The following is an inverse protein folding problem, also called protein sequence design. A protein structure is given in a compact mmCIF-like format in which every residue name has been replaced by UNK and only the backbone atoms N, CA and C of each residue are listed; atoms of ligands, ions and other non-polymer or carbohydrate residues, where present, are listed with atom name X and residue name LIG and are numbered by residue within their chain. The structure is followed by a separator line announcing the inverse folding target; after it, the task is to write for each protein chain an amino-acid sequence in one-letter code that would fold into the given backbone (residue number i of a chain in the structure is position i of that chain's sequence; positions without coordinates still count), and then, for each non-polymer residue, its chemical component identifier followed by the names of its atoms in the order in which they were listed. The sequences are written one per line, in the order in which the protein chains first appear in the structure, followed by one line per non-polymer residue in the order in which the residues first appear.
data_IF_279192409033
#
_entry.id   IF_279192409033
#
_cell.length_a   1.000
_cell.length_b   1.000
_cell.length_c   1.000
_cell.angle_alpha   90.00
_cell.angle_beta   90.00
_cell.angle_gamma   90.00
#
_symmetry.space_group_name_H-M   'P 1'
#
loop_
_entity.id
_entity.type
_entity.pdbx_description
1 polymer ?
#
# COMPACT_ATOMS: atom_id res chain seq x y z
N UNK A 1 -17.29 14.34 19.36
CA UNK A 1 -18.77 15.22 18.91
C UNK A 1 -18.65 16.32 18.73
N UNK A 2 -19.91 16.79 17.79
CA UNK A 2 -19.89 17.91 17.35
C UNK A 2 -21.30 18.80 17.95
N UNK A 3 -21.39 19.67 18.36
CA UNK A 3 -22.24 20.51 18.75
C UNK A 3 -22.97 19.70 20.11
N UNK A 4 -22.11 19.02 20.90
CA UNK A 4 -22.38 17.69 22.03
C UNK A 4 -23.31 17.41 21.73
N UNK A 5 -23.25 16.41 20.17
CA UNK A 5 -24.23 15.33 20.06
C UNK A 5 -22.67 14.45 19.78
N UNK A 6 -22.91 12.99 19.98
CA UNK A 6 -22.26 11.94 19.57
C UNK A 6 -23.07 11.92 17.94
N UNK A 7 -21.98 12.30 16.83
CA UNK A 7 -22.62 11.82 15.19
C UNK A 7 -20.80 11.19 15.01
N UNK A 8 -20.77 10.39 13.60
CA UNK A 8 -19.97 9.84 13.17
C UNK A 8 -19.17 10.66 12.35
N UNK A 9 -18.12 11.58 12.37
CA UNK A 9 -17.37 12.47 11.82
C UNK A 9 -16.07 11.88 11.07
N UNK A 10 -15.42 12.43 10.01
CA UNK A 10 -14.94 12.02 9.33
C UNK A 10 -13.81 13.39 8.18
N UNK A 11 -12.95 12.42 8.38
CA UNK A 11 -11.51 13.53 7.10
C UNK A 11 -12.00 12.69 6.07
N UNK A 12 -11.77 13.72 4.87
CA UNK A 12 -10.98 13.10 3.60
C UNK A 12 -10.57 14.21 3.02
N UNK A 13 -9.88 14.10 2.04
CA UNK A 13 -8.71 14.68 1.38
C UNK A 13 -9.03 14.85 -0.40
N UNK A 14 -9.08 15.16 -0.90
CA UNK A 14 -8.93 15.62 -2.51
C UNK A 14 -8.27 16.62 -3.38
N UNK A 15 -8.36 16.32 -4.32
CA UNK A 15 -7.41 17.74 -5.26
C UNK A 15 -8.31 17.53 -6.63
N UNK A 16 -9.40 17.85 -6.71
CA UNK A 16 -10.49 17.90 -7.52
C UNK A 16 -10.71 19.81 -8.02
N UNK A 17 -11.44 20.03 -8.90
CA UNK A 17 -11.12 21.03 -9.57
C UNK A 17 -11.46 22.32 -8.23
N UNK A 18 -10.55 23.01 -7.48
CA UNK A 18 -10.05 23.70 -7.10
C UNK A 18 -11.61 24.96 -6.72
N UNK A 19 -12.28 25.61 -5.92
CA UNK A 19 -12.64 26.25 -5.93
C UNK A 19 -12.57 27.31 -4.49
N UNK A 20 -13.38 28.26 -4.97
CA UNK A 20 -13.49 29.55 -3.45
C UNK A 20 -14.67 29.89 -3.65
N UNK A 21 -15.60 30.29 -2.75
CA UNK A 21 -16.76 30.41 -3.22
C UNK A 21 -16.63 32.00 -1.40
N UNK A 22 -16.77 32.89 -1.77
CA UNK A 22 -17.05 34.20 -0.66
C UNK A 22 -17.94 35.01 -1.41
N UNK A 23 -19.08 35.18 -0.20
CA UNK A 23 -20.04 35.94 -0.57
C UNK A 23 -20.94 35.85 -1.46
N UNK A 24 -21.50 34.33 -1.90
CA UNK A 24 -22.36 33.46 -2.53
C UNK A 24 -21.35 33.75 -3.84
N UNK A 25 -20.06 34.43 -4.22
CA UNK A 25 -19.35 34.68 -5.75
C UNK A 25 -18.19 33.23 -5.63
N UNK A 26 -18.22 32.43 -6.56
CA UNK A 26 -17.62 31.45 -6.95
C UNK A 26 -16.23 31.95 -7.98
N UNK A 27 -15.03 31.19 -7.42
CA UNK A 27 -14.20 31.17 -8.10
C UNK A 27 -13.20 30.49 -8.26
N UNK A 28 -13.02 30.18 -9.33
CA UNK A 28 -11.80 29.14 -10.07
C UNK A 28 -10.64 29.33 -9.26
N UNK A 29 -10.07 28.17 -9.02
CA UNK A 29 -8.20 28.16 -8.82
C UNK A 29 -7.30 27.70 -9.07
N UNK A 30 -7.64 26.11 -9.32
CA UNK A 30 -6.76 25.37 -10.25
C UNK A 30 -8.00 24.14 -10.93
N UNK A 31 -7.30 23.79 -11.77
CA UNK A 31 -8.10 22.76 -12.58
C UNK A 31 -7.78 21.43 -11.74
N UNK A 32 -8.24 19.97 -11.58
CA UNK A 32 -8.22 18.89 -11.09
C UNK A 32 -7.15 18.73 -10.95
N UNK A 33 -6.48 17.49 -10.00
CA UNK A 33 -5.17 17.01 -9.90
C UNK A 33 -3.90 17.89 -9.42
N UNK A 34 -3.90 19.23 -9.36
CA UNK A 34 -3.11 20.21 -8.98
C UNK A 34 -2.46 19.71 -7.74
N UNK A 35 -1.42 18.73 -7.17
CA UNK A 35 -1.31 18.52 -6.13
C UNK A 35 -0.85 19.57 -5.23
N UNK A 36 -0.72 21.04 -5.43
CA UNK A 36 -0.42 22.10 -4.80
C UNK A 36 -1.53 22.48 -4.07
N UNK A 37 -2.76 21.77 -4.82
CA UNK A 37 -4.48 22.11 -3.93
C UNK A 37 -4.76 20.94 -3.58
N UNK A 38 -4.45 19.71 -2.97
CA UNK A 38 -4.88 19.14 -1.88
C UNK A 38 -5.04 19.57 -0.99
N UNK A 39 -6.80 19.42 -1.11
CA UNK A 39 -7.59 20.32 0.42
C UNK A 39 -8.36 19.04 0.76
N UNK A 40 -8.83 19.01 2.07
CA UNK A 40 -9.26 18.45 3.51
C UNK A 40 -10.62 18.64 3.00
N UNK A 41 -11.54 18.11 3.61
CA UNK A 41 -12.92 18.17 4.26
C UNK A 41 -13.25 17.41 5.72
N UNK A 42 -14.07 18.33 6.28
CA UNK A 42 -14.33 17.46 7.66
C UNK A 42 -15.61 17.23 6.81
N UNK A 43 -16.12 15.89 7.29
CA UNK A 43 -17.75 15.28 7.17
C UNK A 43 -18.33 14.50 7.90
N UNK A 44 -19.70 13.98 7.83
CA UNK A 44 -20.65 13.74 8.73
C UNK A 44 -21.03 12.79 7.79
N UNK A 45 -21.06 11.20 8.76
CA UNK A 45 -21.69 10.16 7.82
C UNK A 45 -22.79 9.69 8.45
N UNK A 46 -23.94 9.68 7.57
CA UNK A 46 -24.98 9.55 8.02
C UNK A 46 -25.36 7.65 7.83
N UNK A 47 -25.11 7.12 8.73
CA UNK A 47 -24.84 5.19 8.69
C UNK A 47 -26.12 4.47 8.20
N UNK A 48 -27.34 4.94 8.35
CA UNK A 48 -28.08 4.83 7.78
C UNK A 48 -28.53 4.30 6.34
N UNK A 49 -28.66 5.61 5.81
CA UNK A 49 -28.58 5.97 4.27
C UNK A 49 -27.39 5.51 3.28
N UNK A 50 -26.47 5.66 3.87
CA UNK A 50 -24.86 6.04 3.95
C UNK A 50 -24.91 6.88 3.34
N UNK A 51 -25.06 8.09 3.23
CA UNK A 51 -24.78 9.61 2.86
C UNK A 51 -23.85 10.04 3.53
N UNK A 52 -22.41 10.87 3.02
CA UNK A 52 -21.50 11.82 3.35
C UNK A 52 -21.93 13.17 2.93
N UNK A 53 -21.76 14.17 4.35
CA UNK A 53 -22.13 15.61 3.90
C UNK A 53 -21.19 16.46 4.37
N UNK A 54 -20.50 17.44 3.75
CA UNK A 54 -19.43 18.02 4.01
C UNK A 54 -19.73 19.37 4.39
N UNK A 55 -20.81 20.06 4.26
CA UNK A 55 -21.60 21.20 4.81
C UNK A 55 -21.35 20.89 6.36
N UNK A 56 -20.88 20.38 6.85
CA UNK A 56 -21.15 19.97 8.71
C UNK A 56 -20.73 21.41 9.34
N UNK A 57 -20.10 21.86 9.03
CA UNK A 57 -19.22 23.29 9.94
C UNK A 57 -19.45 24.56 9.10
N UNK A 58 -18.92 25.75 9.49
CA UNK A 58 -18.43 26.74 9.51
C UNK A 58 -17.52 26.17 8.13
N UNK A 59 -16.55 24.90 8.14
CA UNK A 59 -15.34 24.50 7.37
C UNK A 59 -16.21 22.88 6.50
N UNK A 60 -16.71 24.34 4.93
CA UNK A 60 -17.31 23.20 4.34
C UNK A 60 -16.34 23.22 2.98
N UNK A 61 -16.04 22.01 2.49
CA UNK A 61 -15.61 21.79 1.81
C UNK A 61 -16.27 20.59 0.47
N UNK A 62 -16.98 21.24 -0.26
CA UNK A 62 -17.80 20.42 -1.23
C UNK A 62 -17.03 19.52 -2.19
N UNK A 63 -17.61 18.34 -2.41
CA UNK A 63 -16.75 17.54 -3.40
C UNK A 63 -16.91 18.03 -5.02
N UNK A 64 -15.63 17.95 -5.65
CA UNK A 64 -15.97 18.27 -6.93
C UNK A 64 -15.49 17.46 -7.94
N UNK A 65 -15.36 17.77 -9.52
CA UNK A 65 -14.85 17.10 -10.57
C UNK A 65 -13.38 16.41 -10.03
N UNK A 66 -12.74 15.40 -10.50
CA UNK A 66 -11.49 15.40 -10.01
C UNK A 66 -11.31 15.02 -8.41
N UNK A 67 -12.06 15.06 -7.82
CA UNK A 67 -12.19 14.62 -6.62
C UNK A 67 -12.58 12.84 -6.42
N UNK A 68 -13.24 11.89 -7.52
CA UNK A 68 -13.35 10.97 -7.38
C UNK A 68 -12.57 10.09 -7.56
N UNK A 69 -12.30 8.84 -6.42
CA UNK A 69 -11.23 8.05 -5.82
C UNK A 69 -10.19 8.13 -4.86
N UNK A 70 -11.30 9.74 -4.05
CA UNK A 70 -10.14 9.84 -2.82
C UNK A 70 -11.32 9.51 -1.93
N UNK A 71 -10.34 9.27 -0.62
CA UNK A 71 -10.10 8.60 0.49
C UNK A 71 -11.42 8.93 1.35
N UNK A 72 -11.92 8.79 2.09
CA UNK A 72 -12.82 8.85 3.20
C UNK A 72 -12.67 8.22 4.35
N UNK A 73 -12.23 8.52 5.27
CA UNK A 73 -11.20 8.19 7.03
C UNK A 73 -12.42 8.52 8.12
N UNK A 74 -12.62 7.39 8.64
CA UNK A 74 -13.28 7.32 9.87
C UNK A 74 -11.70 7.09 11.05
N UNK A 75 -12.34 8.02 12.21
CA UNK A 75 -11.29 7.02 13.25
C UNK A 75 -12.12 6.12 14.43
N UNK A 76 -11.36 4.62 14.14
CA UNK A 76 -12.06 3.48 14.86
C UNK A 76 -11.13 4.01 16.31
N UNK A 77 -12.45 4.16 17.41
CA UNK A 77 -12.13 4.21 18.73
C UNK A 77 -11.56 3.14 19.66
N UNK A 78 -11.55 2.08 19.23
CA UNK A 78 -11.37 0.74 20.21
C UNK A 78 -9.86 0.46 19.56
N UNK A 79 -9.62 0.68 18.15
CA UNK A 79 -8.11 0.42 17.86
C UNK A 79 -7.46 1.60 17.47
N UNK A 80 -7.69 2.57 18.01
CA UNK A 80 -7.11 4.04 18.32
C UNK A 80 -6.42 4.50 17.02
N UNK A 81 -7.30 4.40 15.68
CA UNK A 81 -6.45 4.79 14.63
C UNK A 81 -7.79 4.92 13.63
N UNK A 82 -7.04 5.99 12.36
CA UNK A 82 -7.62 6.29 11.26
C UNK A 82 -7.70 5.24 10.45
N UNK A 83 -8.86 4.63 9.73
CA UNK A 83 -9.41 3.87 8.77
C UNK A 83 -10.21 4.29 7.90
N UNK A 84 -9.37 3.50 6.90
CA UNK A 84 -10.49 3.77 5.34
C UNK A 84 -11.59 3.29 4.89
N UNK A 85 -12.70 3.55 5.37
CA UNK A 85 -14.11 3.71 5.14
C UNK A 85 -14.41 3.68 3.42
N UNK A 86 -13.71 3.81 2.66
CA UNK A 86 -14.15 3.89 1.26
C UNK A 86 -13.85 5.10 0.25
N UNK A 87 -14.20 5.23 -0.75
CA UNK A 87 -13.54 6.04 -2.15
C UNK A 87 -14.97 6.86 -2.25
N UNK A 88 -14.31 8.09 -3.28
CA UNK A 88 -15.42 8.65 -3.38
C UNK A 88 -15.43 8.26 -5.22
N UNK A 89 -17.19 8.08 -4.64
CA UNK A 89 -17.60 7.59 -6.19
C UNK A 89 -18.81 8.47 -7.15
N UNK A 90 -19.16 9.48 -6.01
CA UNK A 90 -19.75 10.30 -6.93
C UNK A 90 -20.36 11.50 -5.96
N UNK A 91 -21.22 12.86 -6.25
CA UNK A 91 -21.80 13.45 -5.45
C UNK A 91 -23.35 13.40 -6.13
N UNK A 92 -24.06 13.77 -5.24
CA UNK A 92 -25.87 13.96 -5.62
C UNK A 92 -26.68 14.97 -4.61
N UNK A 93 -27.71 15.11 -4.85
CA UNK A 93 -28.46 16.01 -4.49
C UNK A 93 -29.16 17.11 -5.02
N UNK A 94 -29.43 18.39 -4.80
CA UNK A 94 -29.74 19.68 -5.26
C UNK A 94 -29.28 20.68 -4.83
N UNK A 95 -29.31 21.64 -5.54
CA UNK A 95 -29.10 23.11 -5.07
C UNK A 95 -28.75 23.65 -3.47
N UNK A 96 -29.31 22.82 -2.64
CA UNK A 96 -29.86 23.36 -1.54
C UNK A 96 -28.94 22.33 -0.76
N UNK A 97 -29.00 21.26 -0.90
CA UNK A 97 -28.00 20.38 -0.02
C UNK A 97 -27.46 18.84 -1.07
N UNK A 98 -26.03 18.85 -0.84
CA UNK A 98 -25.36 17.83 -1.86
C UNK A 98 -24.90 16.67 -0.69
N UNK A 99 -24.47 15.42 -1.22
CA UNK A 99 -24.23 14.40 -0.59
C UNK A 99 -23.11 13.46 -1.57
N UNK A 100 -21.83 13.39 -1.10
CA UNK A 100 -21.21 12.52 -1.57
C UNK A 100 -21.92 11.07 -1.42
N UNK A 101 -21.59 10.06 -2.24
CA UNK A 101 -21.57 8.74 -2.54
C UNK A 101 -20.35 8.31 -2.62
N UNK A 102 -20.02 6.94 -1.70
CA UNK A 102 -18.91 6.60 -1.96
C UNK A 102 -18.80 4.92 -1.71
N UNK A 103 -18.02 4.23 -2.57
CA UNK A 103 -18.07 2.93 -2.35
C UNK A 103 -17.05 2.32 -1.31
N UNK A 104 -17.91 1.33 -0.53
CA UNK A 104 -17.73 1.26 0.68
C UNK A 104 -16.34 0.36 0.59
N UNK A 105 -15.15 0.17 1.36
CA UNK A 105 -13.86 -0.46 1.39
C UNK A 105 -14.24 -2.04 1.15
N UNK A 106 -13.78 -2.95 0.50
CA UNK A 106 -14.06 -3.93 0.53
C UNK A 106 -12.93 -4.85 0.59
N UNK A 107 -13.00 -5.41 1.51
CA UNK A 107 -12.15 -6.70 2.35
C UNK A 107 -11.72 -7.60 1.45
N UNK A 108 -12.46 -8.13 0.97
CA UNK A 108 -12.93 -9.76 -0.37
C UNK A 108 -11.92 -9.02 -1.53
N UNK A 109 -12.35 -8.27 -2.06
CA UNK A 109 -11.64 -7.51 -2.98
C UNK A 109 -10.42 -7.34 -3.03
N UNK A 110 -10.23 -6.73 -1.81
CA UNK A 110 -8.50 -6.10 -1.53
C UNK A 110 -7.53 -7.33 -1.27
N UNK A 111 -8.49 -8.44 -0.54
CA UNK A 111 -7.39 -9.44 -0.16
C UNK A 111 -7.20 -10.73 -1.71
N UNK A 112 -8.22 -10.52 -2.57
CA UNK A 112 -7.74 -11.22 -3.43
C UNK A 112 -7.41 -10.50 -4.42
N UNK A 113 -7.19 -8.96 -4.47
CA UNK A 113 -6.21 -8.74 -5.23
C UNK A 113 -4.53 -8.85 -4.75
N UNK A 114 -4.51 -8.96 -3.30
CA UNK A 114 -3.13 -8.69 -2.69
C UNK A 114 -2.53 -10.39 -3.14
N UNK A 115 -3.75 -11.41 -2.90
CA UNK A 115 -2.91 -12.83 -3.07
C UNK A 115 -2.88 -13.09 -4.65
N UNK A 116 -3.11 -12.45 -5.47
CA UNK A 116 -3.31 -12.60 -6.93
C UNK A 116 -1.74 -12.14 -7.15
N UNK A 117 -1.30 -11.19 -6.38
CA UNK A 117 0.40 -10.74 -6.32
C UNK A 117 1.34 -11.17 -5.43
N UNK A 118 0.48 -12.55 -4.44
CA UNK A 118 2.22 -13.02 -3.86
C UNK A 118 2.01 -14.35 -4.41
N UNK A 119 3.38 -14.83 -3.86
CA UNK A 119 3.82 -16.17 -3.93
C UNK A 119 4.32 -16.83 -2.52
N UNK A 120 3.96 -17.61 -1.82
CA UNK A 120 4.42 -17.93 -0.56
C UNK A 120 5.71 -18.73 -0.39
N UNK A 121 6.48 -19.10 0.18
CA UNK A 121 7.63 -19.91 0.51
C UNK A 121 7.61 -19.85 1.94
N UNK A 122 7.59 -21.38 2.16
CA UNK A 122 7.75 -21.54 3.62
C UNK A 122 9.17 -22.08 3.80
N UNK A 123 9.94 -21.29 4.11
CA UNK A 123 11.14 -21.86 4.28
C UNK A 123 11.56 -22.90 5.74
N UNK A 124 10.88 -22.18 6.70
CA UNK A 124 10.69 -23.09 7.92
C UNK A 124 11.89 -23.55 8.36
N UNK A 125 13.20 -22.86 8.40
CA UNK A 125 14.63 -23.10 8.82
C UNK A 125 15.33 -23.58 7.42
N UNK A 126 14.78 -23.96 6.78
CA UNK A 126 15.35 -24.63 5.53
C UNK A 126 16.34 -23.51 4.45
N UNK A 127 17.25 -24.09 3.46
CA UNK A 127 17.65 -23.22 2.38
C UNK A 127 16.63 -23.45 1.47
N UNK A 128 16.77 -22.52 0.68
CA UNK A 128 15.97 -22.12 -0.38
C UNK A 128 16.73 -21.86 -1.46
N UNK A 129 17.06 -22.10 -3.05
CA UNK A 129 17.68 -21.50 -4.07
C UNK A 129 16.90 -20.93 -5.35
N UNK A 130 17.07 -19.79 -5.34
CA UNK A 130 15.96 -19.38 -6.34
C UNK A 130 17.17 -18.68 -7.84
N UNK A 131 16.46 -19.64 -8.62
CA UNK A 131 17.32 -19.52 -9.84
C UNK A 131 16.65 -19.38 -11.53
N UNK A 132 17.62 -18.67 -12.56
CA UNK A 132 17.02 -18.56 -13.17
C UNK A 132 15.78 -18.54 -13.89
N UNK A 133 14.88 -18.24 -14.92
CA UNK A 133 13.56 -18.86 -15.13
C UNK A 133 12.42 -18.96 -14.21
N UNK A 134 12.15 -18.15 -13.32
CA UNK A 134 11.30 -17.49 -12.38
C UNK A 134 11.36 -18.66 -11.47
N UNK A 135 12.04 -19.85 -10.94
CA UNK A 135 12.21 -21.25 -10.29
C UNK A 135 12.50 -21.02 -9.28
N UNK A 136 11.85 -21.62 -7.73
CA UNK A 136 12.64 -21.77 -6.75
C UNK A 136 12.78 -23.21 -6.57
N UNK A 137 13.77 -24.14 -5.59
CA UNK A 137 14.36 -25.33 -4.91
C UNK A 137 14.29 -25.27 -3.75
N UNK A 138 13.65 -25.53 -2.99
CA UNK A 138 13.32 -26.11 -1.33
C UNK A 138 13.07 -27.62 -1.00
N UNK A 139 13.54 -28.04 -0.49
CA UNK A 139 13.83 -29.50 -0.02
C UNK A 139 13.50 -30.30 -1.28
N UNK A 140 14.60 -30.22 -2.21
CA UNK A 140 14.80 -31.15 -3.27
C UNK A 140 13.38 -31.11 -4.20
N UNK A 141 13.10 -29.85 -3.72
CA UNK A 141 11.37 -29.99 -4.98
C UNK A 141 11.75 -28.54 -5.09
N UNK A 142 11.66 -28.36 -6.94
CA UNK A 142 11.67 -27.26 -7.57
C UNK A 142 10.50 -26.57 -8.31
N UNK A 143 10.04 -25.12 -8.11
CA UNK A 143 8.58 -24.74 -8.39
C UNK A 143 8.54 -23.79 -8.89
N UNK A 144 7.98 -23.40 -9.54
CA UNK A 144 7.65 -21.80 -10.19
C UNK A 144 7.12 -21.25 -9.53
N UNK A 145 7.91 -19.67 -10.11
CA UNK A 145 7.15 -18.53 -9.36
C UNK A 145 6.43 -17.73 -10.65
N UNK A 146 5.13 -18.40 -10.37
CA UNK A 146 4.30 -18.01 -11.17
C UNK A 146 4.01 -16.10 -11.57
N UNK A 147 3.55 -15.95 -12.49
CA UNK A 147 3.48 -14.65 -12.91
C UNK A 147 2.27 -14.28 -12.50
N UNK A 148 1.49 -13.19 -12.05
CA UNK A 148 0.20 -12.66 -11.87
C UNK A 148 -0.61 -13.05 -13.39
N UNK A 149 -1.77 -13.01 -13.10
CA UNK A 149 -2.90 -13.34 -14.20
C UNK A 149 -2.79 -12.32 -14.98
N UNK A 150 -2.18 -10.91 -15.10
CA UNK A 150 -1.57 -10.09 -16.09
C UNK A 150 -0.50 -10.61 -16.31
N UNK A 151 0.46 -11.13 -17.82
CA UNK A 151 1.13 -11.26 -18.42
C UNK A 151 2.38 -10.12 -18.61
N UNK A 152 3.41 -10.56 -17.87
CA UNK A 152 4.44 -9.91 -17.56
C UNK A 152 4.96 -9.26 -15.77
N UNK A 153 3.80 -9.28 -15.17
CA UNK A 153 3.74 -8.86 -14.12
C UNK A 153 4.37 -10.17 -12.83
N UNK A 154 5.65 -9.61 -12.57
CA UNK A 154 5.91 -10.60 -11.50
C UNK A 154 4.78 -10.18 -9.65
N UNK A 155 4.99 -11.46 -9.03
CA UNK A 155 4.74 -11.70 -7.77
C UNK A 155 5.60 -11.11 -6.48
N UNK A 156 5.20 -10.65 -5.51
CA UNK A 156 5.80 -10.27 -4.21
C UNK A 156 6.19 -11.98 -3.70
N UNK A 157 7.47 -12.33 -3.61
CA UNK A 157 7.96 -13.59 -2.79
C UNK A 157 7.85 -13.05 -1.19
N UNK A 158 6.75 -14.27 -0.54
CA UNK A 158 6.94 -13.94 0.84
C UNK A 158 7.56 -14.88 1.34
N UNK A 159 8.49 -14.76 2.45
CA UNK A 159 8.66 -15.65 2.62
C UNK A 159 8.47 -15.71 4.23
N UNK A 160 8.51 -16.77 4.79
CA UNK A 160 7.79 -17.63 6.00
C UNK A 160 8.74 -18.28 6.99
N UNK A 161 8.89 -18.47 8.26
CA UNK A 161 9.22 -19.07 9.23
C UNK A 161 11.06 -18.96 9.27
N UNK A 162 11.84 -17.98 8.56
CA UNK A 162 13.11 -18.56 8.50
C UNK A 162 14.17 -19.15 7.56
N UNK A 163 15.20 -18.59 7.53
CA UNK A 163 16.37 -19.72 6.79
C UNK A 163 16.92 -19.14 6.11
N UNK A 164 17.62 -19.81 4.45
CA UNK A 164 18.69 -19.17 3.63
C UNK A 164 18.34 -19.03 2.47
N UNK A 165 18.07 -17.89 1.81
CA UNK A 165 17.83 -17.90 0.69
C UNK A 165 18.81 -17.64 -0.46
N UNK A 166 18.83 -18.90 -1.17
CA UNK A 166 20.31 -18.53 -2.14
C UNK A 166 19.68 -18.20 -3.39
N UNK A 167 20.67 -17.08 -3.71
CA UNK A 167 20.83 -16.83 -5.63
C UNK A 167 21.29 -17.30 -6.70
N UNK A 168 20.85 -18.19 -7.21
CA UNK A 168 21.96 -19.21 -8.30
C UNK A 168 22.59 -17.67 -9.01
N UNK A 169 21.46 -16.74 -9.51
CA UNK A 169 21.90 -15.61 -10.65
C UNK A 169 21.40 -14.34 -9.62
N UNK A 170 21.35 -13.33 -10.70
CA UNK A 170 20.71 -11.96 -10.53
C UNK A 170 19.07 -11.91 -10.09
N UNK A 171 18.51 -11.34 -9.57
CA UNK A 171 17.20 -11.45 -9.26
C UNK A 171 16.59 -10.26 -9.56
N UNK A 172 15.90 -10.20 -10.44
CA UNK A 172 14.98 -9.33 -11.28
C UNK A 172 13.46 -9.75 -11.08
N UNK A 173 13.22 -8.36 -10.07
CA UNK A 173 11.33 -8.63 -9.76
C UNK A 173 10.65 -7.97 -10.23
N UNK A 174 10.52 -6.86 -11.15
CA UNK A 174 10.17 -5.96 -11.96
C UNK A 174 9.03 -5.41 -10.65
N UNK A 175 8.03 -5.08 -10.98
CA UNK A 175 7.03 -4.66 -10.03
C UNK A 175 6.73 -5.72 -8.72
N UNK A 176 7.17 -6.69 -8.30
CA UNK A 176 7.32 -7.49 -7.37
C UNK A 176 8.35 -7.34 -6.28
N UNK A 177 8.25 -8.04 -4.88
CA UNK A 177 9.61 -7.27 -3.98
C UNK A 177 9.88 -8.92 -3.25
N UNK A 178 10.63 -8.43 -2.28
CA UNK A 178 10.69 -10.10 -0.99
C UNK A 178 10.32 -9.23 -0.10
N UNK A 179 8.86 -10.34 0.74
CA UNK A 179 8.24 -9.47 1.79
C UNK A 179 8.71 -11.19 2.46
N UNK A 180 9.33 -10.49 4.16
CA UNK A 180 9.33 -11.37 5.16
C UNK A 180 8.04 -11.14 6.73
N UNK A 181 8.25 -13.01 6.90
CA UNK A 181 7.77 -12.42 7.96
C UNK A 181 8.53 -11.83 9.28
N UNK A 182 7.68 -11.31 10.40
CA UNK A 182 8.04 -11.34 11.39
C UNK A 182 8.87 -12.05 12.23
N UNK A 183 9.90 -11.56 13.12
CA UNK A 183 10.24 -12.88 14.26
C UNK A 183 11.14 -13.53 14.01
N UNK A 184 11.31 -13.26 13.06
CA UNK A 184 12.61 -14.59 12.22
C UNK A 184 13.95 -14.22 11.65
N UNK A 185 14.53 -14.67 10.94
CA UNK A 185 16.04 -14.76 10.87
C UNK A 185 16.18 -15.09 9.06
N UNK A 186 16.62 -14.03 8.47
CA UNK A 186 16.56 -14.70 7.29
C UNK A 186 17.99 -14.19 6.59
N UNK A 187 19.17 -15.35 5.89
CA UNK A 187 19.91 -14.67 5.03
C UNK A 187 19.59 -15.07 3.93
N UNK A 188 20.18 -13.84 2.83
CA UNK A 188 20.35 -13.79 1.60
C UNK A 188 21.98 -13.43 0.61
N UNK A 189 22.08 -14.83 0.57
CA UNK A 189 23.59 -14.76 -0.40
C UNK A 189 23.90 -15.05 -2.55
N UNK A 190 24.67 -15.20 -2.37
CA UNK A 190 24.41 -15.57 -3.99
C UNK A 190 25.29 -17.08 -3.79
N UNK A 191 24.86 -17.81 -4.88
CA UNK A 191 25.45 -18.94 -4.75
C UNK A 191 27.01 -18.41 -5.55
N UNK A 192 27.85 -19.67 -5.06
CA UNK A 192 29.64 -19.58 -5.24
C UNK A 192 29.98 -18.29 -5.19
N UNK A 193 29.64 -17.26 -3.80
CA UNK A 193 30.20 -16.09 -4.21
C UNK A 193 30.25 -15.00 -4.84
N UNK A 194 28.81 -15.04 -5.68
CA UNK A 194 28.32 -14.52 -6.69
C UNK A 194 27.72 -13.05 -6.12
N UNK A 195 28.20 -11.77 -6.59
CA UNK A 195 27.74 -10.86 -6.35
C UNK A 195 26.32 -10.61 -6.51
N UNK A 196 25.37 -10.54 -6.13
CA UNK A 196 24.37 -10.65 -6.79
C UNK A 196 23.45 -9.04 -6.52
N UNK A 197 23.33 -8.33 -7.38
CA UNK A 197 22.12 -7.03 -7.40
C UNK A 197 20.71 -7.53 -6.94
N UNK A 198 20.28 -6.98 -5.87
CA UNK A 198 18.83 -7.19 -5.07
C UNK A 198 18.30 -6.22 -5.64
N UNK A 199 17.30 -5.72 -6.14
CA UNK A 199 16.52 -4.08 -6.27
C UNK A 199 15.38 -4.93 -4.90
N UNK A 200 15.43 -4.33 -4.19
CA UNK A 200 14.65 -4.90 -3.01
C UNK A 200 13.55 -3.43 -2.96
N UNK A 201 12.42 -3.55 -3.06
CA UNK A 201 11.26 -2.44 -3.28
C UNK A 201 10.62 -2.43 -1.88
N UNK A 202 11.31 -1.97 -0.69
CA UNK A 202 10.58 -1.60 0.87
C UNK A 202 9.46 -1.10 0.45
N UNK A 203 8.08 -1.41 1.16
CA UNK A 203 7.04 -0.43 1.07
C UNK A 203 7.06 -0.44 2.50
N UNK A 204 7.04 1.24 2.53
CA UNK A 204 6.95 1.85 4.17
C UNK A 204 6.38 1.61 5.37
N UNK A 205 4.77 0.39 4.99
CA UNK A 205 3.75 0.19 5.88
C UNK A 205 4.56 -1.03 6.44
N UNK A 206 5.56 -1.58 6.28
CA UNK A 206 5.73 -2.53 7.52
C UNK A 206 6.75 -2.04 8.20
N UNK A 207 6.11 -1.11 9.27
CA UNK A 207 6.71 -0.44 10.45
C UNK A 207 7.25 -2.14 10.95
N UNK A 208 8.12 -2.28 12.01
CA UNK A 208 8.79 -3.19 12.28
C UNK A 208 9.42 -4.22 12.17
N UNK A 209 10.31 -3.83 10.68
CA UNK A 209 11.68 -4.90 10.48
C UNK A 209 12.57 -3.95 10.63
N UNK A 210 13.42 -5.14 11.85
CA UNK A 210 14.70 -4.92 11.86
C UNK A 210 15.96 -5.53 11.47
N UNK A 211 16.21 -5.14 10.15
CA UNK A 211 17.53 -5.65 9.40
C UNK A 211 18.54 -6.08 10.26
N UNK A 212 18.95 -6.92 10.74
CA UNK A 212 20.07 -7.14 11.41
C UNK A 212 21.24 -7.62 9.94
N UNK A 213 21.48 -6.95 9.42
CA UNK A 213 22.65 -7.11 8.00
C UNK A 213 24.35 -8.23 9.41
N UNK A 214 24.04 -9.13 9.14
CA UNK A 214 25.39 -9.48 9.38
C UNK A 214 26.31 -9.34 8.49
N UNK A 215 27.10 -8.19 8.40
CA UNK A 215 28.33 -7.89 8.09
C UNK A 215 29.47 -8.88 8.76
N UNK A 216 29.71 -9.89 8.31
CA UNK A 216 30.98 -11.05 8.26
C UNK A 216 31.79 -9.90 7.61
N UNK A 217 32.59 -9.35 7.81
CA UNK A 217 33.87 -8.75 7.21
C UNK A 217 34.62 -10.27 7.11
N UNK A 218 34.76 -10.59 6.25
CA UNK A 218 35.98 -11.76 5.87
C UNK A 218 37.33 -10.89 6.39
N UNK A 219 38.27 -11.88 6.77
CA UNK A 219 39.82 -11.07 7.12
C UNK A 219 40.15 -11.35 5.86
N UNK A 220 39.73 -11.07 4.58
CA UNK A 220 40.38 -11.61 3.70
C UNK A 220 39.68 -10.57 2.69
N UNK A 221 40.40 -10.30 1.28
CA UNK A 221 40.07 -9.46 0.28
C UNK A 221 39.67 -10.34 -0.75
N UNK A 222 38.49 -10.62 -0.76
CA UNK A 222 37.87 -11.09 -2.11
C UNK A 222 36.28 -11.84 -1.69
N UNK A 223 35.76 -11.55 -0.39
CA UNK A 223 34.31 -12.11 -0.46
C UNK A 223 33.57 -11.22 -1.00
N UNK A 224 32.51 -11.76 -1.92
CA UNK A 224 31.36 -11.22 -2.71
C UNK A 224 30.11 -10.58 -1.54
N UNK A 225 29.94 -9.26 -1.48
CA UNK A 225 28.66 -8.52 -0.96
C UNK A 225 27.37 -8.40 -2.00
N UNK A 226 26.08 -8.98 -1.97
CA UNK A 226 25.49 -8.61 -2.69
C UNK A 226 25.25 -6.55 -2.23
N UNK A 227 25.58 -6.08 -3.70
CA UNK A 227 25.20 -4.34 -3.44
C UNK A 227 23.57 -4.64 -3.79
N UNK A 228 22.57 -3.71 -2.80
CA UNK A 228 21.33 -2.76 -3.53
C UNK A 228 21.85 -1.51 -4.22
N UNK A 229 21.18 -1.89 -5.36
CA UNK A 229 21.33 -0.11 -5.95
C UNK A 229 19.88 0.04 -6.03
N UNK A 230 19.44 1.13 -5.57
CA UNK A 230 18.82 2.29 -5.55
C UNK A 230 18.58 2.67 -6.51
N UNK A 231 17.45 2.76 -7.64
CA UNK A 231 17.40 3.64 -8.72
C UNK A 231 16.10 4.40 -8.24
#
# INVERSE_FOLDING_TARGET
MLNGEKQIIGFRAGSGVSKSTLNGKTTTLADGYNINMLSASLFRLDWNNNRIYNYVTAFDNESTPGDSGSGFYLYDNEKKQWVLVGTLYGVTGNTSILWAIYNKYDKATVDSLKDDFRKDIALNGSDTEISEGNKYTLNDQTSEIEETKTKGQKKDLYFSGGGNIILADNLNQGNGGLVFDEGKDYTIKGKDGKVCNIGIWSRSQFNHMKFKFIRKYPASPGAPVCRFIHQ
#
